data_IF_426386428395
#
_entry.id   IF_426386428395
#
_cell.length_a   1.000
_cell.length_b   1.000
_cell.length_c   1.000
_cell.angle_alpha   90.00
_cell.angle_beta   90.00
_cell.angle_gamma   90.00
#
_symmetry.space_group_name_H-M   'P 1'
#
loop_
_entity.id
_entity.type
_entity.pdbx_description
1 polymer ?
#
# COMPACT_ATOMS: atom_id res chain seq x y z
N UNK A 1 22.00 -16.55 12.25
CA UNK A 1 20.94 -15.81 11.01
C UNK A 1 21.95 -14.92 10.57
N UNK A 2 22.15 -15.15 9.08
CA UNK A 2 23.27 -14.01 8.71
C UNK A 2 22.56 -12.94 7.84
N UNK A 3 23.35 -11.67 8.30
CA UNK A 3 22.60 -10.42 7.63
C UNK A 3 22.20 -10.44 5.97
N UNK A 4 22.82 -11.16 5.31
CA UNK A 4 22.55 -11.55 4.61
C UNK A 4 21.29 -12.21 4.12
N UNK A 5 20.53 -13.12 4.39
CA UNK A 5 19.94 -13.61 5.11
C UNK A 5 18.52 -13.02 5.30
N UNK A 6 18.47 -11.61 6.17
CA UNK A 6 17.71 -11.09 6.45
C UNK A 6 17.34 -10.04 5.61
N UNK A 7 18.25 -9.58 4.78
CA UNK A 7 18.44 -8.69 3.64
C UNK A 7 17.69 -9.29 2.68
N UNK A 8 18.00 -10.00 1.70
CA UNK A 8 17.19 -10.94 1.18
C UNK A 8 15.79 -10.98 1.61
N UNK A 9 15.24 -11.58 2.55
CA UNK A 9 13.74 -11.68 3.31
C UNK A 9 13.28 -10.10 3.01
N UNK A 10 13.79 -9.38 3.67
CA UNK A 10 13.51 -7.85 3.94
C UNK A 10 13.10 -7.07 1.94
N UNK A 11 14.14 -7.67 1.24
CA UNK A 11 14.26 -6.86 -0.07
C UNK A 11 12.45 -8.06 -0.74
N UNK A 12 12.57 -9.44 -0.69
CA UNK A 12 11.49 -9.84 -1.05
C UNK A 12 10.17 -9.14 -0.31
N UNK A 13 9.86 -9.09 0.81
CA UNK A 13 9.12 -8.77 1.49
C UNK A 13 8.66 -6.93 0.91
N UNK A 14 9.54 -6.03 0.89
CA UNK A 14 9.39 -5.30 0.45
C UNK A 14 9.13 -4.87 -0.83
N UNK A 15 8.91 -5.92 -2.10
CA UNK A 15 8.47 -6.17 -3.64
C UNK A 15 7.51 -6.48 -3.63
N UNK A 16 7.09 -7.72 -2.31
CA UNK A 16 5.95 -8.63 -2.74
C UNK A 16 4.78 -6.75 -2.24
N UNK A 17 4.85 -6.70 -0.77
CA UNK A 17 4.11 -5.64 -0.03
C UNK A 17 3.40 -3.92 -1.36
N UNK A 18 4.68 -3.90 -1.92
CA UNK A 18 4.83 -2.44 -2.83
C UNK A 18 3.68 -3.31 -4.21
N UNK A 19 3.92 -4.03 -4.88
CA UNK A 19 3.33 -4.73 -5.62
C UNK A 19 1.55 -4.83 -5.15
N UNK A 20 1.60 -5.33 -4.28
CA UNK A 20 0.27 -5.66 -3.07
C UNK A 20 -0.39 -3.87 -3.27
N UNK A 21 0.34 -3.19 -2.68
CA UNK A 21 -0.03 -1.81 -2.31
C UNK A 21 -0.55 -0.98 -3.85
N UNK A 22 0.44 -1.34 -4.43
CA UNK A 22 -0.45 -0.52 -6.36
C UNK A 22 -1.62 -1.62 -5.97
N UNK A 23 -1.76 -2.97 -6.48
CA UNK A 23 -2.85 -2.99 -6.87
C UNK A 23 -4.30 -2.70 -5.67
N UNK A 24 -3.78 -2.57 -4.14
CA UNK A 24 -5.26 -2.45 -3.69
C UNK A 24 -5.31 -0.49 -4.23
N UNK A 25 -4.36 -0.06 -4.13
CA UNK A 25 -4.37 1.51 -3.99
C UNK A 25 -5.48 1.42 -5.66
N UNK A 26 -5.36 0.61 -6.52
CA UNK A 26 -5.89 0.83 -8.05
C UNK A 26 -7.45 0.30 -7.72
N UNK A 27 -7.67 -0.90 -7.01
CA UNK A 27 -9.04 -1.18 -6.25
C UNK A 27 -9.84 -0.04 -5.71
N UNK A 28 -9.49 0.75 -5.31
CA UNK A 28 -9.62 2.10 -4.83
C UNK A 28 -10.03 2.95 -5.71
N UNK A 29 -9.28 3.71 -6.65
CA UNK A 29 -10.28 4.15 -8.03
C UNK A 29 -11.58 3.85 -8.42
N UNK A 30 -11.77 2.66 -8.26
CA UNK A 30 -12.93 1.95 -9.27
C UNK A 30 -14.43 3.16 -9.49
N UNK A 31 -14.38 4.20 -8.52
CA UNK A 31 -15.88 4.75 -8.38
C UNK A 31 -16.35 6.23 -8.35
N UNK A 32 -15.21 7.16 -9.34
CA UNK A 32 -15.63 8.43 -9.68
C UNK A 32 -15.07 8.62 -10.94
N UNK A 33 -14.82 7.72 -12.11
CA UNK A 33 -14.57 8.34 -13.17
C UNK A 33 -15.42 8.87 -14.13
N UNK A 34 -16.49 8.58 -14.16
CA UNK A 34 -17.56 9.23 -15.06
C UNK A 34 -17.63 10.71 -14.95
N UNK A 35 -17.62 11.43 -16.60
CA UNK A 35 -18.06 12.76 -16.92
C UNK A 35 -19.19 13.55 -15.82
N UNK A 36 -20.24 12.44 -15.30
CA UNK A 36 -21.79 13.23 -14.70
C UNK A 36 -20.88 13.30 -13.50
N UNK A 37 -19.80 12.59 -12.83
CA UNK A 37 -19.57 13.15 -11.15
C UNK A 37 -18.46 14.33 -11.49
N UNK A 38 -18.09 14.39 -12.57
CA UNK A 38 -16.98 15.90 -13.06
C UNK A 38 -18.13 16.77 -13.03
N UNK A 39 -19.22 16.69 -13.83
CA UNK A 39 -19.98 17.80 -14.52
C UNK A 39 -21.35 18.34 -13.24
N UNK A 40 -21.40 17.44 -11.65
CA UNK A 40 -22.23 18.31 -10.67
C UNK A 40 -23.19 16.96 -10.82
N UNK A 41 -23.04 15.58 -10.44
CA UNK A 41 -23.54 14.25 -10.46
C UNK A 41 -24.65 14.96 -9.16
N UNK A 42 -25.75 14.79 -9.35
CA UNK A 42 -26.85 15.90 -9.16
C UNK A 42 -26.92 15.50 -7.40
N UNK A 43 -27.87 16.36 -7.04
CA UNK A 43 -28.76 16.20 -5.53
C UNK A 43 -29.12 15.06 -5.05
N UNK A 44 -28.90 13.97 -6.01
CA UNK A 44 -29.42 12.88 -5.22
C UNK A 44 -28.46 11.55 -4.88
N UNK A 45 -26.87 11.65 -4.57
CA UNK A 45 -26.20 10.53 -4.88
C UNK A 45 -25.93 10.34 -3.08
N UNK A 46 -27.00 9.70 -2.95
CA UNK A 46 -27.30 8.72 -1.72
C UNK A 46 -27.57 7.64 -2.08
N UNK A 47 -27.29 6.49 -2.74
CA UNK A 47 -27.39 5.43 -2.76
C UNK A 47 -26.55 4.19 -3.48
N UNK A 48 -25.53 3.40 -2.37
CA UNK A 48 -24.82 2.79 -2.18
C UNK A 48 -23.59 1.80 -2.77
N UNK A 49 -23.04 2.78 -2.36
CA UNK A 49 -21.34 2.34 -2.26
C UNK A 49 -21.56 1.48 -0.28
N UNK A 50 -20.86 -0.07 -0.53
CA UNK A 50 -21.09 -0.72 0.82
C UNK A 50 -20.02 -0.01 1.28
N UNK A 51 -20.12 0.81 2.23
CA UNK A 51 -19.19 1.68 3.48
C UNK A 51 -18.36 0.61 3.77
N UNK A 52 -18.94 -0.51 4.53
CA UNK A 52 -18.07 -1.46 5.26
C UNK A 52 -17.52 -2.11 4.32
N UNK A 53 -17.33 -2.73 3.25
CA UNK A 53 -16.46 -3.08 2.24
C UNK A 53 -15.19 -2.03 2.12
N UNK A 54 -15.88 -0.51 1.75
CA UNK A 54 -14.73 0.48 1.37
C UNK A 54 -14.26 0.78 2.72
N UNK A 55 -14.66 0.83 4.20
CA UNK A 55 -14.00 1.40 4.86
C UNK A 55 -12.56 -0.23 5.49
N UNK A 56 -13.53 -1.97 5.06
CA UNK A 56 -12.36 -2.56 5.41
C UNK A 56 -11.06 -2.57 4.40
N UNK A 57 -11.36 -2.14 3.39
CA UNK A 57 -10.25 -1.90 2.03
C UNK A 57 -9.41 -0.89 2.30
N UNK A 58 -9.75 0.13 2.92
CA UNK A 58 -8.97 0.93 3.64
C UNK A 58 -8.04 0.59 4.36
N UNK A 59 -8.66 0.10 5.75
CA UNK A 59 -7.71 -0.46 7.16
C UNK A 59 -6.82 -1.41 6.28
N UNK A 60 -7.33 -2.52 5.15
CA UNK A 60 -5.98 -3.59 5.07
C UNK A 60 -4.87 -2.32 4.18
N UNK A 61 -5.20 -1.58 3.13
CA UNK A 61 -4.53 -0.90 2.71
C UNK A 61 -3.28 -0.02 3.65
N UNK A 62 -4.17 0.39 4.67
CA UNK A 62 -3.14 1.22 6.12
C UNK A 62 -2.33 0.07 6.10
N UNK A 63 -2.77 -0.94 6.74
CA UNK A 63 -1.72 -1.86 7.29
C UNK A 63 -0.91 -2.41 6.57
N UNK A 64 -0.87 -2.36 5.29
CA UNK A 64 -0.12 -3.32 4.23
C UNK A 64 1.18 -2.05 3.98
N UNK A 65 0.53 -0.94 3.89
CA UNK A 65 1.53 0.57 3.90
C UNK A 65 2.72 0.68 4.88
N UNK A 66 1.97 0.44 5.75
CA UNK A 66 2.88 0.84 7.61
C UNK A 66 4.10 -0.84 7.19
N UNK A 67 3.72 -2.19 7.08
CA UNK A 67 4.31 -3.03 6.82
C UNK A 67 5.57 -2.80 5.76
N UNK A 68 5.03 -2.10 4.58
CA UNK A 68 5.77 -2.04 3.47
C UNK A 68 7.20 -0.69 4.45
N UNK A 69 6.42 0.26 4.37
CA UNK A 69 7.04 1.41 5.29
C UNK A 69 8.27 0.79 6.02
N UNK A 70 7.96 0.12 6.88
CA UNK A 70 8.81 -0.75 8.03
C UNK A 70 9.63 -1.51 7.67
N UNK A 71 9.57 -2.39 6.36
CA UNK A 71 10.49 -3.05 5.38
C UNK A 71 11.60 -2.30 4.51
N UNK A 72 11.24 -0.91 3.92
CA UNK A 72 11.25 -0.02 3.58
C UNK A 72 12.91 0.34 4.60
N UNK A 73 12.39 0.90 5.89
CA UNK A 73 13.17 1.49 7.14
C UNK A 73 14.28 0.47 7.36
N UNK A 74 13.54 -0.79 7.71
CA UNK A 74 14.94 -1.68 8.09
C UNK A 74 15.56 -2.17 7.13
N UNK A 75 15.39 -2.51 5.44
CA UNK A 75 16.56 -2.32 4.60
C UNK A 75 16.91 -1.05 4.46
N UNK A 76 16.60 -0.19 4.80
CA UNK A 76 17.49 1.31 4.79
C UNK A 76 18.80 1.18 5.95
N UNK A 77 18.28 0.83 6.93
CA UNK A 77 19.49 0.71 7.89
C UNK A 77 20.30 -0.43 8.55
N UNK A 78 20.14 -1.85 7.53
CA UNK A 78 21.00 -3.38 7.36
C UNK A 78 21.45 -1.90 6.31
N UNK A 79 21.41 -2.01 5.18
CA UNK A 79 22.17 -0.95 3.73
C UNK A 79 23.62 -0.34 4.94
N UNK A 80 22.78 0.36 5.03
CA UNK A 80 24.00 1.61 5.78
C UNK A 80 25.10 0.86 7.13
N UNK A 81 24.51 -0.32 7.69
CA UNK A 81 25.27 -1.40 8.74
C UNK A 81 26.54 -1.60 7.60
N UNK A 82 25.91 -2.38 6.85
CA UNK A 82 26.96 -2.79 6.11
C UNK A 82 27.92 -1.77 5.15
N UNK A 83 27.64 -0.79 4.87
CA UNK A 83 28.36 0.39 4.35
C UNK A 83 29.45 0.19 5.19
N UNK A 84 29.10 0.91 6.02
CA UNK A 84 30.13 1.42 7.28
C UNK A 84 31.02 0.36 8.09
N UNK A 85 30.64 -0.96 7.56
CA UNK A 85 31.47 -2.15 8.27
C UNK A 85 32.47 -3.33 7.57
N UNK A 86 31.98 -2.59 6.21
CA UNK A 86 32.86 -3.30 4.96
C UNK A 86 33.63 -2.64 4.27
#
# INVERSE_FOLDING_TARGET
MDLSLVKTILQVLLAVTGLLLVLLVLLHRGRGGGLSDMFGGGISAGAGSSGVAERNLNRLTVGVAIIWALCAIGLGIIARIIAVTG
#
